data_IF_607409453975
#
_entry.id   IF_607409453975
#
_cell.length_a   1.000
_cell.length_b   1.000
_cell.length_c   1.000
_cell.angle_alpha   90.00
_cell.angle_beta   90.00
_cell.angle_gamma   90.00
#
_symmetry.space_group_name_H-M   'P 1'
#
loop_
_entity.id
_entity.type
_entity.pdbx_description
1 polymer ?
#
# COMPACT_ATOMS: atom_id res chain seq x y z
N UNK A 1 28.02 -5.87 3.37
CA UNK A 1 27.29 -5.50 1.93
C UNK A 1 26.54 -4.56 2.51
N UNK A 2 26.62 -3.18 1.86
CA UNK A 2 25.62 -2.30 1.99
C UNK A 2 24.33 -2.84 1.18
N UNK A 3 23.76 -2.59 1.89
CA UNK A 3 21.87 -3.08 1.84
C UNK A 3 21.70 -2.11 0.52
N UNK A 4 21.86 -1.02 0.68
CA UNK A 4 21.26 -0.22 -0.75
C UNK A 4 22.13 -0.24 -1.83
N UNK A 5 23.81 -0.60 -1.46
CA UNK A 5 25.24 -1.01 -2.77
C UNK A 5 23.58 -1.87 -3.69
N UNK A 6 23.06 -2.73 -3.39
CA UNK A 6 22.59 -3.68 -4.67
C UNK A 6 21.54 -3.18 -5.41
N UNK A 7 20.86 -2.04 -4.87
CA UNK A 7 19.86 -1.09 -5.72
C UNK A 7 20.46 0.06 -6.49
N UNK A 8 21.56 0.21 -6.02
CA UNK A 8 22.12 1.40 -7.08
C UNK A 8 22.95 0.41 -8.20
N UNK A 9 23.14 -0.66 -8.24
CA UNK A 9 23.50 -1.21 -9.39
C UNK A 9 22.90 -2.24 -10.58
N UNK A 10 21.20 -2.03 -10.31
CA UNK A 10 20.47 -2.18 -11.09
C UNK A 10 19.73 -1.16 -11.76
N UNK A 11 19.10 -0.49 -13.23
CA UNK A 11 18.63 0.19 -13.24
C UNK A 11 16.86 0.08 -12.59
N UNK A 12 16.54 -1.11 -12.50
CA UNK A 12 15.24 -0.99 -11.86
C UNK A 12 15.37 -1.10 -10.50
N UNK A 13 16.46 -1.11 -9.66
CA UNK A 13 16.70 -0.93 -8.19
C UNK A 13 16.47 -0.18 -7.45
N UNK A 14 16.17 1.18 -7.95
CA UNK A 14 15.13 2.37 -7.24
C UNK A 14 13.43 1.77 -6.71
N UNK A 15 13.05 0.81 -8.11
CA UNK A 15 11.90 0.77 -7.45
C UNK A 15 11.91 -0.59 -7.04
N UNK A 16 12.68 -1.57 -6.87
CA UNK A 16 12.75 -2.44 -6.52
C UNK A 16 13.25 -2.24 -4.64
N UNK A 17 13.71 -1.22 -4.49
CA UNK A 17 14.46 -0.63 -2.97
C UNK A 17 12.70 0.23 -2.34
N UNK A 18 11.92 0.72 -3.35
CA UNK A 18 10.85 1.13 -3.04
C UNK A 18 9.41 0.28 -2.96
N UNK A 19 9.59 -0.47 -3.17
CA UNK A 19 8.34 -1.54 -3.45
C UNK A 19 8.94 -2.87 -2.11
N UNK A 20 10.24 -3.06 -1.84
CA UNK A 20 10.63 -3.25 -0.40
C UNK A 20 9.92 -2.60 0.77
N UNK A 21 10.25 -1.35 0.65
CA UNK A 21 10.08 -0.75 1.81
C UNK A 21 8.19 -1.15 1.96
N UNK A 22 7.60 -0.96 0.98
CA UNK A 22 6.15 -0.82 1.10
C UNK A 22 5.73 -2.36 1.65
N UNK A 23 6.04 -3.50 1.06
CA UNK A 23 5.74 -4.70 1.42
C UNK A 23 6.46 -5.23 3.26
N UNK A 24 7.78 -4.43 3.83
CA UNK A 24 8.02 -4.39 5.05
C UNK A 24 7.40 -4.09 6.23
N UNK A 25 7.09 -5.21 6.94
CA UNK A 25 5.95 -4.35 8.07
C UNK A 25 7.05 -2.96 9.11
N UNK A 26 6.82 -2.39 9.74
CA UNK A 26 6.73 -0.95 10.07
C UNK A 26 7.68 -1.21 11.06
N UNK A 27 8.25 -2.37 11.96
CA UNK A 27 9.03 -2.77 12.58
C UNK A 27 10.27 -2.91 12.23
N UNK A 28 10.26 -3.55 10.63
CA UNK A 28 11.70 -4.08 10.30
C UNK A 28 11.87 -2.50 9.28
N UNK A 29 10.90 -2.05 8.66
CA UNK A 29 10.97 -0.87 7.64
C UNK A 29 11.53 0.09 8.42
N UNK A 30 11.71 0.36 9.46
CA UNK A 30 12.12 1.53 10.04
C UNK A 30 13.92 1.19 10.34
N UNK A 31 13.93 0.07 10.83
CA UNK A 31 15.66 -0.56 10.67
C UNK A 31 15.79 -0.69 9.51
N UNK A 32 15.68 -0.59 8.10
CA UNK A 32 16.08 -0.67 7.09
C UNK A 32 16.42 0.84 6.61
N UNK A 33 15.03 1.78 6.91
CA UNK A 33 15.74 2.98 6.90
C UNK A 33 16.45 3.78 7.74
N UNK A 34 17.06 3.59 9.08
CA UNK A 34 17.62 4.02 9.79
C UNK A 34 19.23 3.57 9.45
N UNK A 35 19.14 2.24 8.27
CA UNK A 35 20.72 1.67 8.39
C UNK A 35 20.83 2.41 6.76
N UNK A 36 19.75 2.41 6.10
CA UNK A 36 19.57 3.65 4.65
C UNK A 36 20.23 4.65 5.03
N UNK A 37 19.60 5.37 5.69
CA UNK A 37 20.45 6.84 6.43
C UNK A 37 21.77 6.97 6.65
N UNK A 38 22.03 6.00 7.41
CA UNK A 38 23.30 5.77 7.92
C UNK A 38 24.10 5.36 6.35
N UNK A 39 24.00 4.85 5.37
CA UNK A 39 24.38 4.63 4.48
C UNK A 39 24.68 5.64 3.09
N UNK A 40 23.75 6.04 2.74
CA UNK A 40 23.35 7.26 1.83
C UNK A 40 21.68 7.86 2.33
N UNK A 41 21.84 8.94 3.26
CA UNK A 41 20.44 10.04 3.03
C UNK A 41 19.65 10.17 2.17
N UNK A 42 20.76 10.58 0.92
CA UNK A 42 19.92 11.61 -0.07
C UNK A 42 19.12 10.04 -0.91
N UNK A 43 19.62 9.03 -0.93
CA UNK A 43 19.06 7.65 -1.95
C UNK A 43 17.86 7.53 -0.94
N UNK A 44 18.03 7.71 0.45
CA UNK A 44 16.43 6.48 0.93
C UNK A 44 15.70 7.91 1.69
N UNK A 45 15.89 9.46 1.59
CA UNK A 45 14.72 10.46 1.51
C UNK A 45 14.32 10.38 -0.21
N UNK A 46 15.15 10.59 -0.98
CA UNK A 46 14.56 10.08 -2.26
C UNK A 46 13.47 8.90 -2.28
N UNK A 47 14.10 7.77 -1.84
CA UNK A 47 13.15 6.56 -2.10
C UNK A 47 11.71 6.70 -0.80
N UNK A 48 12.17 7.14 0.08
CA UNK A 48 10.80 7.47 0.77
C UNK A 48 9.72 8.25 0.04
N UNK A 49 9.67 9.32 -0.30
CA UNK A 49 9.31 10.31 -1.09
C UNK A 49 8.29 9.49 -2.58
N UNK A 50 8.52 8.57 -3.17
CA UNK A 50 7.78 7.39 -3.73
C UNK A 50 6.93 6.26 -2.78
N UNK A 51 7.63 6.09 -1.50
CA UNK A 51 7.02 4.80 -0.57
C UNK A 51 5.04 5.22 -0.44
N UNK A 52 4.56 4.30 -1.23
CA UNK A 52 2.79 4.74 -0.62
C UNK A 52 2.38 4.20 0.48
N UNK A 53 1.23 4.59 1.26
CA UNK A 53 1.28 4.23 2.32
C UNK A 53 -0.25 3.95 2.12
N UNK A 54 -1.11 2.73 3.50
CA UNK A 54 -2.73 3.05 3.29
C UNK A 54 -3.38 3.94 3.08
N UNK A 55 -2.94 4.79 3.98
CA UNK A 55 -3.69 6.34 3.99
C UNK A 55 -3.50 6.88 2.60
N UNK A 56 -2.67 6.90 2.04
CA UNK A 56 -2.50 7.41 0.19
C UNK A 56 -3.75 6.95 -0.80
N UNK A 57 -4.08 5.59 -0.31
CA UNK A 57 -4.93 4.52 -0.76
C UNK A 57 -6.33 5.11 -0.54
N UNK A 58 -6.85 5.75 0.91
CA UNK A 58 -8.04 5.48 1.78
C UNK A 58 -8.36 7.13 1.15
N UNK A 59 -7.20 8.34 0.90
CA UNK A 59 -7.33 9.46 -0.29
C UNK A 59 -7.33 9.07 -1.43
N UNK A 60 -7.32 8.30 -2.41
CA UNK A 60 -7.29 8.27 -3.84
C UNK A 60 -8.09 8.47 -4.36
N UNK A 61 -8.86 9.30 -5.52
CA UNK A 61 -9.97 9.65 -6.29
C UNK A 61 -10.87 8.49 -6.62
N UNK A 62 -12.52 8.81 -6.43
CA UNK A 62 -12.71 7.66 -6.41
C UNK A 62 -13.05 6.73 -7.39
N UNK A 63 -12.70 6.88 -8.51
CA UNK A 63 -12.49 6.01 -9.56
C UNK A 63 -10.80 5.09 -9.49
N UNK A 64 -10.11 6.00 -9.01
CA UNK A 64 -9.33 5.09 -8.60
C UNK A 64 -9.22 3.87 -7.26
N UNK A 65 -10.07 3.95 -6.31
CA UNK A 65 -10.47 3.65 -4.88
C UNK A 65 -11.00 2.35 -6.03
N UNK A 66 -11.72 2.45 -6.56
CA UNK A 66 -12.56 1.58 -7.26
C UNK A 66 -11.77 0.55 -7.96
N UNK A 67 -11.14 1.34 -8.29
CA UNK A 67 -10.06 -0.01 -9.14
C UNK A 67 -9.08 -0.90 -8.61
N UNK A 68 -9.11 -0.35 -7.00
CA UNK A 68 -8.18 -1.00 -5.80
C UNK A 68 -9.39 -2.03 -5.56
N UNK A 69 -10.35 -1.91 -4.78
CA UNK A 69 -11.68 -2.62 -4.52
C UNK A 69 -11.70 -3.32 -5.34
N UNK A 70 -11.90 -3.77 -6.95
CA UNK A 70 -12.23 -4.68 -7.50
C UNK A 70 -10.84 -5.69 -8.19
N UNK A 71 -9.79 -4.85 -7.82
CA UNK A 71 -8.56 -5.90 -7.95
C UNK A 71 -7.71 -6.57 -6.40
N UNK A 72 -8.54 -6.16 -5.41
CA UNK A 72 -8.22 -6.60 -4.14
C UNK A 72 -8.82 -7.61 -3.70
N UNK A 73 -8.96 -8.74 -2.89
CA UNK A 73 -9.68 -9.60 -2.78
C UNK A 73 -10.15 -8.96 -1.35
N UNK A 74 -12.08 -9.34 -1.56
CA UNK A 74 -12.92 -8.21 -1.13
C UNK A 74 -12.37 -8.18 0.80
N UNK A 75 -12.06 -9.64 1.12
CA UNK A 75 -11.78 -9.75 2.55
C UNK A 75 -10.49 -8.94 3.14
N UNK A 76 -9.61 -8.78 1.66
CA UNK A 76 -8.44 -7.97 2.42
C UNK A 76 -9.01 -6.45 2.54
N UNK A 77 -10.01 -6.11 1.47
CA UNK A 77 -10.19 -4.91 1.22
C UNK A 77 -11.17 -4.35 2.81
N UNK A 78 -11.87 -5.31 3.18
CA UNK A 78 -12.59 -5.09 4.16
C UNK A 78 -11.15 -5.25 5.33
N UNK A 79 -10.74 -5.69 5.75
CA UNK A 79 -9.47 -6.21 6.88
C UNK A 79 -8.94 -4.58 7.09
N UNK A 80 -8.27 -4.31 5.68
CA UNK A 80 -7.60 -3.12 5.75
C UNK A 80 -8.14 -1.85 6.02
N UNK A 81 -9.97 -2.00 5.73
CA UNK A 81 -10.57 -0.74 6.18
C UNK A 81 -11.14 -0.85 7.50
N UNK A 82 -10.72 -1.90 8.37
CA UNK A 82 -11.60 -2.05 9.27
C UNK A 82 -11.84 -0.69 10.19
N UNK A 83 -10.66 -0.06 10.80
CA UNK A 83 -10.15 0.85 11.57
C UNK A 83 -10.35 2.18 11.29
N UNK A 84 -10.96 2.71 9.47
CA UNK A 84 -11.00 3.51 8.79
C UNK A 84 -12.38 4.25 9.45
N UNK A 85 -12.73 5.79 9.39
CA UNK A 85 -14.15 6.21 9.19
C UNK A 85 -14.85 5.20 8.85
N UNK A 86 -16.29 5.81 8.93
CA UNK A 86 -17.34 5.04 8.99
C UNK A 86 -17.42 6.09 7.63
N UNK A 87 -17.31 7.05 7.19
CA UNK A 87 -17.60 8.26 5.76
C UNK A 87 -16.56 7.16 4.57
N UNK A 88 -15.35 7.26 4.79
CA UNK A 88 -14.19 6.60 4.26
C UNK A 88 -14.71 5.13 3.57
N UNK A 89 -15.40 4.39 5.05
CA UNK A 89 -16.27 2.83 4.55
C UNK A 89 -17.23 3.22 3.59
N UNK A 90 -18.11 4.08 4.27
CA UNK A 90 -19.01 4.29 3.18
C UNK A 90 -18.94 4.68 1.78
N UNK A 91 -17.67 5.56 1.52
CA UNK A 91 -17.26 5.90 0.51
C UNK A 91 -16.67 4.78 -0.40
N UNK A 92 -16.17 3.81 0.19
CA UNK A 92 -15.36 2.55 -0.43
C UNK A 92 -16.61 1.99 -1.17
N UNK A 93 -17.65 1.80 -0.07
CA UNK A 93 -18.67 0.71 -0.46
C UNK A 93 -19.59 0.87 -1.76
N UNK A 94 -19.88 2.64 -1.94
CA UNK A 94 -20.52 3.29 -2.97
C UNK A 94 -19.74 3.32 -4.48
N UNK A 95 -18.12 3.10 -4.10
CA UNK A 95 -17.32 3.03 -5.34
C UNK A 95 -17.35 1.63 -6.03
N UNK A 96 -17.61 0.91 -5.04
CA UNK A 96 -17.54 -0.75 -5.63
C UNK A 96 -18.54 -1.06 -6.03
N UNK A 97 -17.98 -2.43 -6.69
CA UNK A 97 -19.28 -3.04 -7.96
C UNK A 97 -20.30 -3.83 -6.92
N UNK A 98 -21.63 -3.37 -7.33
CA UNK A 98 -22.43 -4.68 -6.31
C UNK A 98 -22.25 -5.92 -5.22
N UNK A 99 -21.75 -6.98 -6.35
CA UNK A 99 -21.00 -8.09 -5.47
C UNK A 99 -19.86 -8.20 -4.86
N UNK A 100 -19.03 -6.94 -5.43
CA UNK A 100 -17.35 -6.69 -4.16
C UNK A 100 -17.82 -6.18 -2.96
N UNK A 101 -19.09 -5.04 -3.46
CA UNK A 101 -19.64 -4.48 -2.18
C UNK A 101 -20.35 -5.34 -1.20
N UNK A 102 -21.25 -6.05 -1.46
CA UNK A 102 -21.82 -6.92 -0.65
C UNK A 102 -20.44 -8.13 -0.01
N UNK A 103 -19.60 -8.71 -0.52
CA UNK A 103 -18.62 -9.28 0.40
C UNK A 103 -17.63 -8.63 0.90
N UNK A 104 -17.38 -7.57 1.30
CA UNK A 104 -16.84 -6.68 1.52
C UNK A 104 -17.70 -6.23 2.43
N UNK A 105 -18.78 -5.81 2.90
CA UNK A 105 -19.89 -5.62 4.26
C UNK A 105 -19.49 -6.55 4.95
N UNK A 106 -20.03 -8.22 4.16
CA UNK A 106 -20.07 -9.43 5.62
C UNK A 106 -18.45 -9.29 5.54
N UNK A 107 -18.00 -9.44 5.53
CA UNK A 107 -15.82 -9.08 6.31
C UNK A 107 -16.14 -7.96 7.21
N UNK A 108 -16.19 -6.83 6.93
CA UNK A 108 -16.41 -5.53 7.94
C UNK A 108 -17.03 -5.84 9.58
N UNK A 109 -17.62 -6.93 9.15
CA UNK A 109 -18.97 -7.29 10.67
C UNK A 109 -17.65 -8.45 11.23
N UNK A 110 -16.62 -9.01 10.55
CA UNK A 110 -15.83 -9.85 11.06
C UNK A 110 -14.91 -9.20 12.26
N UNK A 111 -14.87 -9.68 12.93
CA UNK A 111 -14.04 -9.03 14.39
C UNK A 111 -12.43 -9.21 14.16
N UNK A 112 -11.09 -8.75 13.70
CA UNK A 112 -9.91 -8.86 13.40
C UNK A 112 -9.26 -8.00 14.62
N UNK A 113 -8.15 -8.79 14.61
CA UNK A 113 -6.90 -8.38 15.31
C UNK A 113 -5.93 -7.29 14.40
N UNK A 114 -5.78 -6.57 15.10
CA UNK A 114 -4.50 -5.87 14.61
C UNK A 114 -3.08 -6.13 13.48
N UNK A 115 -2.88 -7.31 13.69
CA UNK A 115 -2.00 -8.22 12.93
C UNK A 115 -2.36 -8.57 11.33
N UNK A 116 -3.67 -9.09 11.64
CA UNK A 116 -4.56 -8.73 10.66
C UNK A 116 -4.94 -7.65 9.84
N UNK A 117 -5.42 -6.83 10.20
CA UNK A 117 -5.54 -5.47 10.07
C UNK A 117 -4.25 -5.11 9.13
N UNK A 118 -2.96 -5.08 10.07
CA UNK A 118 -2.07 -4.31 9.42
C UNK A 118 -1.35 -5.14 8.26
N UNK A 119 -1.54 -6.47 8.04
CA UNK A 119 -1.16 -7.43 7.01
C UNK A 119 -2.31 -7.15 5.83
N UNK A 120 -3.46 -6.77 5.90
CA UNK A 120 -4.40 -6.26 4.99
C UNK A 120 -4.21 -4.91 4.43
N UNK A 121 -3.68 -4.29 5.14
CA UNK A 121 -3.16 -3.07 4.69
C UNK A 121 -2.05 -2.93 3.84
N UNK A 122 -0.76 -3.41 3.91
CA UNK A 122 0.50 -3.62 3.28
C UNK A 122 0.04 -4.40 2.10
N UNK A 123 -1.02 -5.54 2.31
CA UNK A 123 -1.29 -6.36 0.78
C UNK A 123 -2.05 -4.97 -0.30
N UNK A 124 -2.82 -4.68 0.44
CA UNK A 124 -3.81 -3.42 -0.51
C UNK A 124 -2.74 -1.96 -0.93
N UNK A 125 -1.54 -1.91 -0.37
CA UNK A 125 -0.23 -0.95 -0.73
C UNK A 125 0.08 -1.98 -2.30
N UNK A 126 0.51 -3.36 -1.84
CA UNK A 126 0.90 -4.15 -3.09
C UNK A 126 0.36 -4.31 -4.26
N UNK A 127 -0.82 -4.07 -3.71
CA UNK A 127 -2.34 -3.98 -4.93
C UNK A 127 -2.33 -2.58 -5.32
N UNK A 128 -2.34 -1.78 -4.52
CA UNK A 128 -2.21 -0.54 -5.68
C UNK A 128 -1.03 -0.23 -6.49
N UNK A 129 0.14 -0.41 -5.53
CA UNK A 129 1.70 -0.56 -6.77
C UNK A 129 1.52 -1.21 -7.86
N UNK A 130 0.84 -2.39 -7.95
CA UNK A 130 0.09 -3.15 -9.06
C UNK A 130 -0.05 -2.21 -9.85
N UNK A 131 -1.63 -1.84 -9.89
CA UNK A 131 -2.71 -0.78 -10.52
C UNK A 131 -1.73 0.28 -10.86
N UNK A 132 -0.90 1.03 -10.45
CA UNK A 132 0.37 2.10 -10.64
C UNK A 132 1.35 1.56 -11.75
N UNK A 133 1.86 0.69 -11.15
CA UNK A 133 2.05 0.26 -13.12
C UNK A 133 1.60 0.16 -13.90
N UNK A 134 0.07 -0.08 -13.89
CA UNK A 134 -0.88 -0.39 -15.51
C UNK A 134 -1.00 1.23 -15.63
N UNK A 135 -1.02 1.84 -15.19
CA UNK A 135 -1.52 3.79 -15.34
C UNK A 135 -2.76 4.11 -14.50
N UNK A 136 -3.58 2.84 -14.00
CA UNK A 136 -4.80 2.83 -13.34
C UNK A 136 -4.84 3.55 -12.11
N UNK A 137 -4.20 3.39 -11.15
CA UNK A 137 -3.52 4.08 -10.12
C UNK A 137 -2.71 5.58 -10.26
N UNK A 138 -2.67 6.50 -10.00
CA UNK A 138 -1.66 8.07 -10.28
C UNK A 138 -1.19 8.73 -9.25
N UNK A 139 -0.99 7.94 -7.93
CA UNK A 139 -0.01 8.37 -7.02
C UNK A 139 1.86 7.88 -6.82
N UNK A 140 2.19 8.56 -6.02
CA UNK A 140 3.74 8.41 -5.69
C UNK A 140 4.27 7.42 -6.68
N UNK A 141 4.18 8.03 -8.61
CA UNK A 141 4.77 7.14 -9.22
C UNK A 141 6.22 7.04 -9.27
N UNK A 142 6.88 5.97 -9.30
CA UNK A 142 8.29 5.54 -8.90
C UNK A 142 8.58 6.11 -10.51
N UNK A 143 9.90 6.66 -10.93
CA UNK A 143 10.60 7.06 -11.62
C UNK A 143 11.42 6.05 -12.83
#
# INVERSE_FOLDING_TARGET
>A
MSVYARFKRSPEGFRALVELLESTPLSRRQKMIDVGMQEDAEYTEKALQYVMTFEDIVELPDLQLAEVAALAPPRTTAFAFHEVSEDQKTRLLLNSQPRVRAEIKEYLEVAVGPREIAGAQLKLVETARTLERRGLVRIKKIP
#
